data_IF_421769832738
#
_entry.id   IF_421769832738
#
_cell.length_a   1.000
_cell.length_b   1.000
_cell.length_c   1.000
_cell.angle_alpha   90.00
_cell.angle_beta   90.00
_cell.angle_gamma   90.00
#
_symmetry.space_group_name_H-M   'P 1'
#
loop_
_entity.id
_entity.type
_entity.pdbx_description
1 polymer ?
#
# COMPACT_ATOMS: atom_id res chain seq x y z
N UNK A 1 31.44 -46.08 -36.36
CA UNK A 1 30.58 -45.40 -36.78
C UNK A 1 30.78 -44.32 -35.28
N UNK A 2 31.60 -43.71 -35.38
CA UNK A 2 31.73 -42.72 -34.19
C UNK A 2 30.99 -41.19 -33.93
N UNK A 3 30.10 -41.72 -33.01
CA UNK A 3 29.47 -40.70 -32.56
C UNK A 3 29.69 -39.48 -32.23
N UNK A 4 29.88 -38.25 -33.23
CA UNK A 4 30.21 -36.82 -33.14
C UNK A 4 29.64 -36.48 -31.45
N UNK A 5 30.10 -35.96 -31.13
CA UNK A 5 29.85 -35.15 -29.40
C UNK A 5 28.60 -33.94 -30.11
N UNK A 6 27.41 -33.94 -29.55
CA UNK A 6 26.82 -32.71 -29.76
C UNK A 6 27.32 -32.06 -28.64
N UNK A 7 28.08 -30.53 -29.65
CA UNK A 7 28.00 -29.47 -28.87
C UNK A 7 27.19 -29.21 -29.18
N UNK A 8 26.62 -28.65 -27.53
CA UNK A 8 25.64 -27.87 -26.46
C UNK A 8 26.17 -26.51 -26.72
N UNK A 9 25.27 -25.39 -27.27
CA UNK A 9 26.02 -24.14 -27.68
C UNK A 9 26.07 -23.87 -26.21
N UNK A 10 27.14 -23.40 -25.79
CA UNK A 10 27.51 -22.45 -24.53
C UNK A 10 26.97 -21.35 -24.17
N UNK A 11 26.41 -20.67 -22.80
CA UNK A 11 25.63 -19.69 -23.17
C UNK A 11 26.85 -18.28 -23.47
N UNK A 12 27.70 -18.42 -22.75
CA UNK A 12 29.29 -17.95 -22.91
C UNK A 12 29.47 -17.28 -25.03
N UNK A 13 28.70 -18.32 -25.36
CA UNK A 13 29.04 -18.03 -26.69
C UNK A 13 28.04 -17.53 -27.57
N UNK A 14 26.69 -16.47 -26.96
CA UNK A 14 25.81 -15.85 -27.16
C UNK A 14 26.26 -14.30 -27.63
N UNK A 15 25.95 -13.60 -27.88
CA UNK A 15 26.11 -11.89 -27.47
C UNK A 15 25.56 -11.53 -26.46
N UNK A 16 26.50 -10.70 -26.16
CA UNK A 16 26.22 -10.10 -24.52
C UNK A 16 24.55 -9.36 -24.57
N UNK A 17 24.19 -8.54 -25.79
CA UNK A 17 22.97 -8.73 -25.09
C UNK A 17 21.66 -9.38 -25.11
N UNK A 18 21.91 -10.77 -25.64
CA UNK A 18 21.42 -12.17 -25.35
C UNK A 18 21.64 -12.84 -24.11
N UNK A 19 22.97 -12.70 -23.71
CA UNK A 19 23.10 -13.16 -22.27
C UNK A 19 22.59 -12.23 -21.20
N UNK A 20 22.39 -10.91 -21.39
CA UNK A 20 21.83 -10.13 -20.40
C UNK A 20 20.20 -10.18 -20.37
N UNK A 21 20.04 -10.52 -21.62
CA UNK A 21 18.06 -10.43 -21.28
C UNK A 21 17.63 -12.03 -20.56
N UNK A 22 18.57 -13.11 -20.85
CA UNK A 22 18.14 -14.51 -20.18
C UNK A 22 18.54 -14.17 -18.91
N UNK A 23 19.61 -13.63 -18.73
CA UNK A 23 19.96 -12.85 -17.12
C UNK A 23 18.93 -12.57 -16.30
N UNK A 24 18.51 -11.29 -16.98
CA UNK A 24 17.24 -10.46 -16.41
C UNK A 24 15.65 -11.55 -16.16
N UNK A 25 15.83 -12.73 -16.66
CA UNK A 25 14.53 -13.51 -15.89
C UNK A 25 15.44 -14.40 -14.54
N UNK A 26 16.22 -13.98 -14.26
CA UNK A 26 16.51 -14.72 -12.98
C UNK A 26 16.18 -13.88 -12.07
N UNK A 27 15.82 -14.52 -10.48
CA UNK A 27 15.60 -13.60 -9.63
C UNK A 27 16.90 -13.48 -8.98
N UNK A 28 16.72 -12.35 -7.98
CA UNK A 28 18.58 -11.45 -7.54
C UNK A 28 19.47 -12.41 -6.88
N UNK A 29 18.88 -13.80 -6.60
CA UNK A 29 20.15 -15.04 -5.75
C UNK A 29 20.76 -15.45 -6.86
N UNK A 30 19.89 -15.78 -8.06
CA UNK A 30 20.51 -17.05 -8.74
C UNK A 30 21.54 -15.68 -9.55
N UNK A 31 21.14 -14.59 -9.93
CA UNK A 31 22.11 -13.71 -10.63
C UNK A 31 23.08 -13.33 -9.86
N UNK A 32 22.96 -13.17 -8.49
CA UNK A 32 24.40 -13.02 -7.77
C UNK A 32 25.29 -14.51 -7.64
N UNK A 33 24.49 -15.56 -7.77
CA UNK A 33 25.31 -16.90 -8.09
C UNK A 33 25.78 -17.13 -9.59
N UNK A 34 25.38 -16.47 -10.99
CA UNK A 34 25.98 -16.36 -12.12
C UNK A 34 27.43 -15.59 -11.70
N UNK A 35 27.54 -14.36 -11.13
CA UNK A 35 28.52 -13.59 -10.75
C UNK A 35 29.87 -14.72 -10.29
N UNK A 36 29.80 -15.63 -9.72
CA UNK A 36 30.57 -16.37 -8.90
C UNK A 36 31.08 -17.89 -10.23
N UNK A 37 30.11 -18.13 -11.27
CA UNK A 37 30.39 -19.40 -12.26
C UNK A 37 31.86 -18.48 -12.98
N UNK A 38 32.03 -17.75 -13.63
CA UNK A 38 32.79 -17.20 -14.24
C UNK A 38 32.66 -15.52 -14.79
N UNK A 39 34.82 -15.52 -15.18
CA UNK A 39 34.74 -13.85 -15.00
C UNK A 39 33.80 -13.11 -16.15
N UNK A 40 33.28 -13.81 -17.24
CA UNK A 40 32.34 -12.64 -18.38
C UNK A 40 30.92 -12.82 -17.66
N UNK A 41 30.36 -13.90 -17.28
CA UNK A 41 29.51 -13.56 -16.28
C UNK A 41 29.42 -12.62 -15.49
N UNK A 42 30.75 -12.69 -14.35
CA UNK A 42 30.78 -11.59 -13.83
C UNK A 42 30.86 -10.05 -14.08
N UNK A 43 31.90 -10.02 -14.86
CA UNK A 43 31.56 -8.82 -15.62
C UNK A 43 30.61 -8.35 -16.47
N UNK A 44 29.58 -8.96 -17.20
CA UNK A 44 28.15 -8.84 -17.58
C UNK A 44 27.67 -8.01 -16.88
N UNK A 45 27.19 -8.93 -15.53
CA UNK A 45 26.33 -8.80 -14.88
C UNK A 45 26.92 -6.83 -13.81
N UNK A 46 28.25 -7.13 -13.57
CA UNK A 46 28.98 -5.96 -12.72
C UNK A 46 28.75 -4.73 -13.75
N UNK A 47 28.84 -4.77 -14.59
CA UNK A 47 28.80 -3.53 -15.78
C UNK A 47 27.20 -3.37 -16.38
N UNK A 48 26.67 -4.01 -16.38
CA UNK A 48 25.02 -3.93 -16.38
C UNK A 48 24.38 -3.73 -15.88
N UNK A 49 23.42 -1.99 -15.99
CA UNK A 49 23.17 -1.23 -14.64
C UNK A 49 21.64 -1.90 -14.51
N UNK A 50 21.29 -2.74 -16.17
CA UNK A 50 19.92 -3.62 -15.56
C UNK A 50 20.11 -4.80 -15.03
N UNK A 51 21.09 -5.47 -15.35
CA UNK A 51 21.39 -6.77 -14.37
C UNK A 51 21.43 -6.08 -12.79
N UNK A 52 22.33 -5.02 -12.81
CA UNK A 52 22.84 -4.80 -10.91
C UNK A 52 21.69 -3.97 -10.20
N UNK A 53 20.44 -3.61 -11.15
CA UNK A 53 19.41 -3.06 -10.43
C UNK A 53 18.44 -3.64 -10.03
N UNK A 54 18.11 -5.32 -10.64
CA UNK A 54 17.54 -6.33 -10.01
C UNK A 54 18.03 -6.75 -8.05
N UNK A 55 19.40 -7.02 -7.81
CA UNK A 55 19.46 -7.10 -6.28
C UNK A 55 19.51 -5.72 -5.62
N UNK A 56 19.62 -4.94 -6.63
CA UNK A 56 19.20 -3.92 -5.65
C UNK A 56 18.26 -3.48 -5.16
N UNK A 57 17.31 -3.60 -5.86
CA UNK A 57 15.71 -3.54 -5.74
C UNK A 57 15.50 -4.23 -4.12
N UNK A 58 16.11 -5.58 -4.59
CA UNK A 58 15.40 -6.68 -3.66
C UNK A 58 16.71 -5.94 -2.26
N UNK A 59 17.49 -5.84 -2.04
CA UNK A 59 18.32 -4.64 -0.79
C UNK A 59 16.98 -3.69 -0.37
N UNK A 60 17.12 -2.60 -0.90
CA UNK A 60 15.91 -1.59 -0.72
C UNK A 60 14.46 -2.38 0.05
N UNK A 61 14.00 -3.83 -0.72
CA UNK A 61 12.92 -3.94 0.07
C UNK A 61 11.67 -3.36 -1.08
N UNK A 62 12.35 -2.94 -2.36
CA UNK A 62 11.17 -2.19 -3.50
C UNK A 62 11.04 -3.09 -5.14
N UNK A 63 10.10 -2.72 -5.48
CA UNK A 63 9.74 -3.73 -6.56
C UNK A 63 9.87 -2.98 -7.59
N UNK A 64 10.03 -3.27 -8.55
CA UNK A 64 10.09 -2.95 -10.10
C UNK A 64 8.90 -2.21 -10.71
N UNK A 65 8.74 -0.76 -11.21
CA UNK A 65 7.40 0.09 -11.36
C UNK A 65 7.50 -0.44 -12.48
N UNK A 66 5.87 -0.12 -13.12
CA UNK A 66 5.79 -0.46 -14.27
C UNK A 66 6.18 0.39 -14.85
N UNK A 67 6.30 0.02 -16.22
CA UNK A 67 7.07 0.53 -17.74
C UNK A 67 6.79 2.04 -17.62
N UNK A 68 7.94 2.63 -17.95
CA UNK A 68 7.81 3.88 -17.98
C UNK A 68 9.05 4.72 -19.00
N UNK A 69 9.33 5.70 -19.18
CA UNK A 69 9.80 6.05 -20.97
C UNK A 69 11.61 5.96 -19.93
N UNK A 70 11.63 6.04 -18.72
CA UNK A 70 12.68 6.14 -17.63
C UNK A 70 13.44 4.59 -18.04
N UNK A 71 14.81 4.56 -19.07
CA UNK A 71 15.42 3.42 -19.22
C UNK A 71 16.16 2.74 -18.23
N UNK A 72 16.48 1.82 -17.98
CA UNK A 72 17.25 0.80 -17.08
C UNK A 72 18.12 1.99 -16.36
N UNK A 73 19.09 2.03 -16.62
CA UNK A 73 19.89 3.17 -16.11
C UNK A 73 19.39 4.35 -15.34
N UNK A 74 18.27 5.23 -15.79
CA UNK A 74 18.03 6.06 -15.01
C UNK A 74 16.98 5.71 -14.12
N UNK A 75 16.19 4.38 -13.97
CA UNK A 75 15.91 3.62 -13.10
C UNK A 75 17.02 3.13 -11.88
N UNK A 76 17.89 2.81 -12.07
CA UNK A 76 19.46 2.43 -11.04
C UNK A 76 19.30 3.62 -10.81
N UNK A 77 20.02 4.88 -11.17
CA UNK A 77 20.57 6.44 -10.72
C UNK A 77 19.24 6.51 -10.11
N UNK A 78 18.18 6.92 -10.41
CA UNK A 78 16.72 6.91 -8.87
C UNK A 78 16.56 6.20 -7.98
N UNK A 79 16.98 4.62 -8.02
CA UNK A 79 17.18 3.95 -6.80
C UNK A 79 17.90 4.24 -6.14
N UNK A 80 19.67 4.56 -6.37
CA UNK A 80 21.30 5.35 -6.20
C UNK A 80 20.53 6.26 -4.81
N UNK A 81 19.45 7.50 -5.46
CA UNK A 81 19.42 8.50 -5.00
C UNK A 81 18.12 8.58 -4.30
N UNK A 82 17.51 7.65 -4.00
CA UNK A 82 16.86 7.44 -3.21
C UNK A 82 17.09 6.24 -1.75
N UNK A 83 18.05 5.76 -1.80
CA UNK A 83 18.69 5.11 -1.10
C UNK A 83 19.39 5.69 -0.25
N UNK A 84 20.37 6.70 -1.07
CA UNK A 84 20.81 8.08 -0.53
C UNK A 84 20.71 8.39 0.31
N UNK A 85 19.14 9.26 -0.12
CA UNK A 85 18.44 10.03 0.61
C UNK A 85 17.62 9.31 1.96
N UNK A 86 17.56 8.15 1.64
CA UNK A 86 16.74 7.78 3.05
C UNK A 86 18.00 7.36 3.88
N UNK A 87 19.38 6.95 3.46
CA UNK A 87 20.00 6.73 4.50
C UNK A 87 20.68 8.15 5.51
N UNK A 88 20.72 9.21 4.27
CA UNK A 88 21.08 10.31 5.22
C UNK A 88 20.09 11.98 4.99
N UNK A 89 18.71 11.88 5.25
CA UNK A 89 18.11 12.44 4.73
C UNK A 89 18.07 13.83 4.89
N UNK A 90 18.49 14.79 3.72
CA UNK A 90 18.18 15.66 3.73
C UNK A 90 17.06 16.71 4.12
N UNK A 91 16.35 17.74 5.13
CA UNK A 91 15.23 18.38 4.46
C UNK A 91 15.19 19.52 4.01
N UNK A 92 15.33 19.46 2.70
CA UNK A 92 15.72 20.60 1.75
C UNK A 92 14.38 21.76 1.81
N UNK A 93 13.49 20.82 1.77
CA UNK A 93 12.52 22.04 2.22
C UNK A 93 10.96 21.46 2.92
N UNK A 94 10.74 22.30 3.68
CA UNK A 94 9.51 21.83 4.63
C UNK A 94 8.67 23.07 4.43
N UNK A 95 7.10 22.18 4.08
CA UNK A 95 5.82 23.04 4.06
C UNK A 95 4.84 22.59 5.08
N UNK A 96 4.47 23.59 5.69
CA UNK A 96 3.07 23.57 6.52
C UNK A 96 1.87 23.90 5.82
N UNK A 97 0.53 22.48 5.84
CA UNK A 97 -0.36 22.10 5.29
C UNK A 97 -1.00 22.91 6.87
N UNK A 98 -2.30 23.38 6.32
CA UNK A 98 -3.22 24.00 7.56
C UNK A 98 -4.05 23.05 7.35
N UNK A 99 -4.70 22.68 8.78
CA UNK A 99 -5.67 21.69 8.86
C UNK A 99 -6.72 21.83 9.03
N UNK A 100 -7.54 21.59 7.78
CA UNK A 100 -9.48 22.27 7.88
C UNK A 100 -10.10 22.00 9.38
N UNK A 101 -9.75 20.21 9.56
CA UNK A 101 -10.30 19.56 11.24
C UNK A 101 -9.13 19.18 11.22
N UNK A 102 -8.75 19.30 12.69
CA UNK A 102 -7.33 18.86 13.04
C UNK A 102 -7.85 17.33 13.79
N UNK A 103 -9.01 16.40 14.10
CA UNK A 103 -9.72 15.72 14.50
C UNK A 103 -9.86 14.93 13.41
N UNK A 104 -10.03 15.27 12.03
CA UNK A 104 -10.68 13.77 10.87
C UNK A 104 -9.87 14.41 10.09
N UNK A 105 -8.10 13.35 9.70
CA UNK A 105 -7.52 13.42 8.66
C UNK A 105 -6.95 12.48 8.79
N UNK A 106 -6.20 11.70 7.86
CA UNK A 106 -5.75 10.48 7.21
C UNK A 106 -4.60 10.63 6.50
N UNK A 107 -3.26 10.25 6.52
CA UNK A 107 -2.50 10.29 5.97
C UNK A 107 -1.77 8.92 5.26
N UNK A 108 -1.60 8.70 3.81
CA UNK A 108 -1.57 7.19 3.73
C UNK A 108 -1.20 7.05 2.37
N UNK A 109 -0.37 6.30 2.01
CA UNK A 109 0.67 6.21 0.72
C UNK A 109 1.05 8.04 -0.04
N UNK A 110 1.63 8.45 1.16
CA UNK A 110 1.64 9.83 -0.01
C UNK A 110 0.69 10.84 -0.06
N UNK A 111 -0.37 10.49 0.55
CA UNK A 111 -1.81 11.41 -0.10
C UNK A 111 -2.48 11.34 1.46
N UNK A 112 -2.43 13.04 1.73
CA UNK A 112 -2.86 13.39 2.68
C UNK A 112 -4.80 13.61 2.58
N UNK A 113 -5.69 13.16 3.26
CA UNK A 113 -6.85 13.55 3.13
C UNK A 113 -7.73 13.93 4.58
N UNK A 114 -8.63 15.35 3.97
CA UNK A 114 -8.80 15.89 5.11
C UNK A 114 -10.32 16.23 5.39
N UNK A 115 -10.97 15.91 6.43
CA UNK A 115 -12.57 16.29 6.36
C UNK A 115 -12.53 17.96 6.57
N UNK A 116 -13.35 18.46 5.54
CA UNK A 116 -14.34 19.86 5.21
C UNK A 116 -15.64 19.47 5.80
N UNK A 117 -15.65 19.74 6.67
CA UNK A 117 -16.95 19.69 7.69
C UNK A 117 -17.36 18.50 7.96
N UNK A 118 -18.60 17.87 7.33
CA UNK A 118 -19.17 16.20 7.63
C UNK A 118 -19.34 15.66 6.76
N UNK A 119 -19.43 16.29 5.61
CA UNK A 119 -19.60 15.26 4.12
C UNK A 119 -18.40 15.33 3.23
N UNK A 120 -17.63 16.25 3.27
CA UNK A 120 -16.84 17.19 2.18
C UNK A 120 -15.33 16.35 2.72
N UNK A 121 -14.82 15.62 2.01
CA UNK A 121 -13.41 15.61 1.76
C UNK A 121 -12.23 16.41 0.78
N UNK A 122 -10.95 16.66 1.25
CA UNK A 122 -10.08 17.21 0.27
C UNK A 122 -9.12 16.48 0.54
N UNK A 123 -8.58 15.85 -0.63
CA UNK A 123 -7.47 15.10 -0.90
C UNK A 123 -6.12 16.13 -1.51
N UNK A 124 -4.75 15.97 -1.04
CA UNK A 124 -3.71 16.47 -1.54
C UNK A 124 -2.73 15.25 -1.34
N UNK A 125 -2.32 14.78 -2.72
CA UNK A 125 -1.20 14.06 -3.05
C UNK A 125 -0.04 14.24 -2.92
N UNK A 126 1.09 14.25 -1.91
CA UNK A 126 2.37 14.84 -1.70
C UNK A 126 2.74 14.63 -2.71
N UNK A 127 4.25 15.76 -3.10
CA UNK A 127 4.79 15.27 -4.60
C UNK A 127 6.18 14.84 -3.77
N UNK A 128 7.13 13.82 -4.43
CA UNK A 128 7.95 13.60 -4.48
C UNK A 128 8.62 13.58 -5.61
N UNK A 129 9.95 14.23 -5.59
CA UNK A 129 10.91 14.65 -6.61
C UNK A 129 11.61 13.06 -7.02
N UNK A 130 12.04 12.35 -5.87
CA UNK A 130 13.00 11.75 -6.37
C UNK A 130 11.99 10.32 -7.11
N UNK A 131 10.97 10.32 -6.66
CA UNK A 131 9.57 9.10 -7.27
C UNK A 131 9.15 9.91 -8.46
N UNK A 132 9.46 11.06 -9.27
CA UNK A 132 8.35 11.67 -9.88
C UNK A 132 6.72 11.79 -9.67
N UNK A 133 6.91 12.48 -8.17
CA UNK A 133 4.97 12.18 -7.93
C UNK A 133 4.93 13.69 -8.10
N UNK A 134 4.22 14.16 -8.93
CA UNK A 134 3.35 15.65 -8.89
C UNK A 134 2.70 15.67 -7.74
N UNK A 135 2.25 17.24 -7.35
CA UNK A 135 1.29 17.22 -6.25
C UNK A 135 0.26 17.15 -7.20
N UNK A 136 -0.75 16.63 -6.43
CA UNK A 136 -2.49 16.86 -6.85
C UNK A 136 -3.31 17.32 -6.05
N UNK A 137 -4.27 18.28 -5.84
CA UNK A 137 -5.22 18.53 -4.99
C UNK A 137 -6.82 18.46 -5.49
N UNK A 138 -7.48 17.75 -5.11
CA UNK A 138 -9.20 17.43 -5.39
C UNK A 138 -9.92 17.40 -4.42
N UNK A 139 -10.95 17.76 -4.48
CA UNK A 139 -12.12 17.70 -3.12
C UNK A 139 -13.70 16.86 -3.87
N UNK A 140 -13.75 15.66 -2.69
CA UNK A 140 -15.22 15.47 -2.79
C UNK A 140 -16.10 16.12 -2.04
N UNK A 141 -16.86 17.08 -2.46
CA UNK A 141 -18.02 18.07 -2.25
C UNK A 141 -18.83 17.21 -1.29
N UNK A 142 -19.43 16.36 -1.26
CA UNK A 142 -20.11 14.81 -0.52
C UNK A 142 -19.96 13.97 -1.05
N UNK A 143 -19.78 13.08 0.14
CA UNK A 143 -19.46 11.40 0.13
C UNK A 143 -20.33 10.94 0.80
N UNK A 144 -21.48 11.16 0.39
CA UNK A 144 -23.20 10.93 0.49
C UNK A 144 -23.88 10.54 2.23
N UNK A 145 -23.07 10.36 2.72
CA UNK A 145 -23.32 10.07 4.17
C UNK A 145 -22.35 11.13 5.06
N UNK A 146 -23.01 11.06 6.69
CA UNK A 146 -22.24 11.96 7.93
C UNK A 146 -20.76 11.67 8.15
N UNK A 147 -19.62 11.84 8.14
CA UNK A 147 -18.39 11.12 8.46
C UNK A 147 -17.86 11.09 9.97
N UNK A 148 -17.93 9.68 10.42
CA UNK A 148 -17.83 9.92 11.76
C UNK A 148 -16.19 9.54 11.57
N UNK A 149 -15.70 8.79 10.82
CA UNK A 149 -13.98 8.52 10.88
C UNK A 149 -14.13 7.91 9.39
N UNK A 150 -12.73 7.92 8.34
CA UNK A 150 -12.50 6.93 6.77
C UNK A 150 -10.92 6.68 7.26
N UNK A 151 -10.82 6.12 6.30
CA UNK A 151 -9.23 5.45 6.08
C UNK A 151 -8.94 4.86 4.20
N UNK A 152 -8.18 5.27 4.19
CA UNK A 152 -7.72 5.52 2.36
C UNK A 152 -6.96 3.92 1.98
N UNK A 153 -6.46 3.55 0.74
CA UNK A 153 -5.68 3.14 0.25
C UNK A 153 -5.37 3.67 -0.99
N UNK A 154 -4.58 4.71 -1.59
CA UNK A 154 -4.09 5.19 -3.14
C UNK A 154 -4.00 4.16 -4.06
N UNK A 155 -3.48 2.80 -3.29
CA UNK A 155 -2.98 1.99 -4.42
C UNK A 155 -4.14 1.14 -5.34
N UNK A 156 -5.23 1.24 -4.58
CA UNK A 156 -6.90 0.51 -5.12
C UNK A 156 -7.81 1.46 -5.20
N UNK A 157 -7.22 2.81 -5.09
CA UNK A 157 -7.97 3.89 -5.23
C UNK A 157 -9.50 4.01 -4.34
N UNK A 158 -9.57 3.29 -3.10
CA UNK A 158 -10.35 3.39 -2.30
C UNK A 158 -10.38 3.69 -0.90
N UNK A 159 -11.70 4.52 -0.33
CA UNK A 159 -11.95 5.20 0.09
C UNK A 159 -13.19 4.64 1.47
N UNK A 160 -12.96 4.11 2.43
CA UNK A 160 -13.66 3.78 3.63
C UNK A 160 -14.06 4.37 3.90
N UNK A 161 -15.27 4.80 4.71
CA UNK A 161 -16.02 5.77 5.97
C UNK A 161 -17.01 4.86 6.00
N UNK A 162 -16.43 5.53 8.17
CA UNK A 162 -17.87 5.15 8.80
C UNK A 162 -18.38 6.12 9.02
N UNK A 163 -19.87 5.48 8.51
CA UNK A 163 -20.81 6.34 9.07
C UNK A 163 -21.45 7.31 10.39
N UNK A 164 -21.56 8.57 10.50
CA UNK A 164 -22.25 8.89 11.84
C UNK A 164 -23.65 8.99 12.03
N UNK A 165 -23.66 7.37 12.80
CA UNK A 165 -25.20 6.94 13.06
C UNK A 165 -25.64 7.60 14.24
N UNK A 166 -25.24 8.30 14.65
CA UNK A 166 -26.17 8.91 16.00
C UNK A 166 -27.62 9.37 15.61
N UNK A 167 -27.92 9.36 15.01
CA UNK A 167 -29.17 9.92 14.45
C UNK A 167 -30.18 8.68 13.88
N UNK A 168 -29.33 7.29 13.11
CA UNK A 168 -30.28 6.42 13.01
C UNK A 168 -30.85 5.61 14.33
N UNK A 169 -32.15 5.49 14.05
CA UNK A 169 -33.33 4.83 14.92
C UNK A 169 -32.46 3.05 15.21
N UNK A 170 -31.97 2.58 14.42
CA UNK A 170 -31.21 1.34 14.61
C UNK A 170 -29.89 1.72 14.30
N UNK A 171 -29.38 1.06 16.03
CA UNK A 171 -27.85 1.48 16.39
C UNK A 171 -26.88 0.31 15.34
N UNK A 172 -26.92 0.61 14.14
CA UNK A 172 -26.30 -0.15 12.72
C UNK A 172 -25.56 1.29 12.38
N UNK A 173 -24.01 0.68 12.36
CA UNK A 173 -22.88 1.81 11.61
C UNK A 173 -22.79 1.15 10.22
N UNK A 174 -22.69 2.03 9.15
CA UNK A 174 -22.60 2.04 7.97
C UNK A 174 -21.27 1.84 7.37
N UNK A 175 -20.77 1.35 6.73
CA UNK A 175 -19.09 1.83 6.00
C UNK A 175 -19.34 1.66 4.89
N UNK A 176 -19.21 2.83 4.38
CA UNK A 176 -19.30 2.92 2.70
C UNK A 176 -18.03 3.04 2.19
N UNK A 177 -18.04 2.35 0.80
CA UNK A 177 -16.67 1.49 0.13
C UNK A 177 -16.76 2.64 -1.01
N UNK A 178 -16.49 3.54 -1.14
CA UNK A 178 -16.12 4.41 -2.20
C UNK A 178 -14.86 5.00 -3.04
N UNK A 179 -14.61 5.47 -4.49
CA UNK A 179 -13.54 5.80 -4.84
C UNK A 179 -12.83 7.19 -3.98
N UNK A 180 -11.52 7.12 -4.19
CA UNK A 180 -10.79 8.50 -4.09
C UNK A 180 -11.11 9.57 -4.74
N UNK A 181 -10.66 9.18 -5.65
CA UNK A 181 -10.95 10.20 -7.08
C UNK A 181 -12.02 10.98 -7.03
N UNK A 182 -13.48 10.31 -6.91
CA UNK A 182 -14.54 10.84 -7.54
C UNK A 182 -15.65 10.79 -6.00
N UNK A 183 -15.35 10.12 -5.65
CA UNK A 183 -16.46 9.16 -4.14
C UNK A 183 -17.41 9.01 -4.77
N UNK A 184 -17.46 8.47 -5.73
CA UNK A 184 -18.17 7.45 -6.50
C UNK A 184 -18.10 6.08 -5.69
N UNK A 185 -19.25 5.11 -5.73
CA UNK A 185 -19.29 3.81 -4.90
C UNK A 185 -18.12 2.83 -6.02
N UNK A 186 -17.00 2.42 -5.10
CA UNK A 186 -16.32 1.46 -5.54
C UNK A 186 -16.48 0.49 -6.33
N UNK A 187 -16.05 0.38 -7.54
CA UNK A 187 -16.73 -0.77 -8.66
C UNK A 187 -16.29 -1.94 -8.11
N UNK A 188 -15.38 -2.31 -8.23
CA UNK A 188 -15.12 -3.57 -6.95
C UNK A 188 -15.34 -4.25 -6.11
N UNK A 189 -16.19 -3.30 -5.33
CA UNK A 189 -16.80 -3.45 -3.81
C UNK A 189 -18.46 -4.08 -4.77
N UNK A 190 -18.55 -5.66 -4.10
CA UNK A 190 -19.79 -6.29 -4.70
C UNK A 190 -21.30 -6.01 -3.52
N UNK A 191 -20.78 -4.94 -2.40
CA UNK A 191 -21.36 -4.31 -1.45
C UNK A 191 -20.81 -3.01 -0.83
N UNK A 192 -21.50 -1.61 -1.64
CA UNK A 192 -21.27 -0.73 -1.42
C UNK A 192 -21.13 -0.30 -0.25
N UNK A 193 -21.98 -0.73 0.92
CA UNK A 193 -21.76 -0.82 2.37
C UNK A 193 -21.62 -1.95 3.06
N UNK A 194 -20.75 -1.93 3.90
CA UNK A 194 -20.76 -2.88 5.46
C UNK A 194 -21.70 -2.59 5.90
N UNK A 195 -22.39 -3.46 6.82
CA UNK A 195 -23.01 -3.08 7.97
C UNK A 195 -22.17 -3.90 9.11
N UNK A 196 -23.06 -3.40 10.09
CA UNK A 196 -22.27 -3.62 11.61
C UNK A 196 -22.96 -2.74 12.23
N UNK A 197 -23.74 -3.71 13.59
CA UNK A 197 -24.43 -3.65 14.60
C UNK A 197 -24.03 -3.62 15.86
N UNK A 198 -23.36 -3.06 16.18
CA UNK A 198 -22.50 -2.90 17.65
C UNK A 198 -23.53 -3.24 18.96
N UNK A 199 -22.96 -3.85 19.85
CA UNK A 199 -23.80 -4.24 21.21
C UNK A 199 -23.76 -3.07 22.70
N UNK A 200 -22.55 -2.06 21.92
CA UNK A 200 -22.52 -1.14 22.78
C UNK A 200 -22.73 0.48 22.00
N UNK A 201 -22.90 1.27 22.90
CA UNK A 201 -22.46 2.82 22.10
C UNK A 201 -21.08 2.75 21.80
N UNK A 202 -21.01 3.33 20.20
CA UNK A 202 -19.43 3.43 19.75
C UNK A 202 -18.96 4.70 20.04
N UNK A 203 -18.08 5.17 20.27
CA UNK A 203 -17.41 6.62 20.50
C UNK A 203 -15.83 7.01 20.13
N UNK A 204 -14.91 5.49 19.53
CA UNK A 204 -13.97 5.62 18.68
C UNK A 204 -13.26 4.46 17.27
N UNK A 205 -12.89 5.00 16.54
CA UNK A 205 -12.62 4.15 15.49
C UNK A 205 -11.03 3.64 15.30
N UNK A 206 -10.97 2.52 14.80
CA UNK A 206 -9.11 2.65 14.23
C UNK A 206 -9.92 1.49 13.19
N UNK A 207 -9.41 2.43 11.74
CA UNK A 207 -9.75 1.88 10.56
C UNK A 207 -8.23 1.08 9.98
N UNK A 208 -8.29 0.08 9.38
CA UNK A 208 -6.85 -0.45 8.73
C UNK A 208 -7.19 -1.43 7.40
N UNK A 209 -6.64 -0.42 6.11
CA UNK A 209 -6.49 -1.32 5.15
C UNK A 209 -5.44 -2.28 4.68
N UNK A 210 -5.37 -3.44 4.23
CA UNK A 210 -4.52 -4.36 4.10
C UNK A 210 -5.08 -5.34 2.99
N UNK A 211 -4.55 -5.15 1.06
CA UNK A 211 -5.14 -5.35 0.07
C UNK A 211 -6.59 -5.65 0.15
N UNK A 212 -7.12 -6.50 0.21
CA UNK A 212 -8.53 -6.86 0.04
C UNK A 212 -9.53 -6.54 1.49
N UNK A 213 -8.29 -6.60 2.41
CA UNK A 213 -9.43 -6.08 3.73
C UNK A 213 -9.29 -4.94 4.23
N UNK A 214 -10.81 -4.96 4.65
CA UNK A 214 -10.92 -3.45 5.59
C UNK A 214 -11.18 -3.80 6.94
N UNK A 215 -10.26 -3.85 8.01
CA UNK A 215 -10.22 -4.07 9.35
C UNK A 215 -10.90 -2.73 10.08
N UNK A 216 -11.96 -2.77 11.00
CA UNK A 216 -11.89 -1.68 12.09
C UNK A 216 -11.98 -2.17 13.42
N UNK A 217 -11.69 -1.67 13.73
CA UNK A 217 -11.80 -1.53 15.51
C UNK A 217 -12.96 -0.55 15.87
N UNK A 218 -13.84 -0.88 16.96
CA UNK A 218 -14.82 -0.14 17.31
C UNK A 218 -15.21 0.17 18.67
N UNK A 219 -14.63 1.10 19.31
CA UNK A 219 -14.51 1.41 20.54
C UNK A 219 -15.60 2.03 21.29
N UNK A 220 -15.72 1.38 22.77
CA UNK A 220 -17.03 2.38 22.98
C UNK A 220 -16.17 2.51 24.78
N UNK A 221 -17.44 2.60 25.48
CA UNK A 221 -17.19 3.66 26.81
C UNK A 221 -16.65 2.19 27.77
N UNK A 222 -16.29 2.16 29.16
CA UNK A 222 -15.90 0.89 30.02
C UNK A 222 -14.85 0.09 29.64
N UNK A 223 -14.28 0.34 28.46
CA UNK A 223 -13.55 -0.54 27.83
C UNK A 223 -13.64 -1.80 26.57
N UNK A 224 -15.04 -1.62 26.32
CA UNK A 224 -16.02 -2.37 25.33
C UNK A 224 -15.05 -1.80 23.49
N UNK A 225 -14.61 -3.33 23.18
CA UNK A 225 -13.86 -2.89 21.47
C UNK A 225 -14.71 -4.68 21.12
N UNK A 226 -14.89 -3.85 20.06
CA UNK A 226 -15.17 -5.10 18.93
C UNK A 226 -14.14 -4.92 17.43
N UNK A 227 -13.63 -5.50 17.14
CA UNK A 227 -12.78 -5.78 16.11
C UNK A 227 -13.44 -6.88 14.94
N UNK A 228 -13.82 -6.13 13.67
CA UNK A 228 -14.37 -6.58 12.37
C UNK A 228 -13.64 -6.57 11.35
N UNK A 229 -13.24 -7.55 10.60
CA UNK A 229 -12.56 -7.83 9.73
C UNK A 229 -13.16 -8.30 7.95
N UNK A 230 -13.24 -7.23 7.53
CA UNK A 230 -14.22 -7.55 5.71
C UNK A 230 -13.51 -7.91 4.74
N UNK A 231 -13.16 -9.00 4.16
CA UNK A 231 -13.27 -8.80 2.74
C UNK A 231 -14.31 -7.94 1.83
N UNK A 232 -13.56 -6.24 1.84
CA UNK A 232 -14.77 -5.50 1.03
C UNK A 232 -14.99 -5.25 -0.08
N UNK A 233 -13.82 -6.03 -1.43
CA UNK A 233 -14.30 -6.58 -2.59
C UNK A 233 -15.55 -7.23 -2.57
N UNK A 234 -15.92 -8.54 -1.76
CA UNK A 234 -16.74 -9.15 -1.66
C UNK A 234 -17.84 -8.97 -0.65
N UNK A 235 -17.84 -8.35 0.15
CA UNK A 235 -18.76 -7.95 1.74
C UNK A 235 -18.60 -9.02 2.49
N UNK A 236 -17.51 -10.18 2.06
CA UNK A 236 -17.20 -11.26 3.04
C UNK A 236 -17.07 -10.58 4.68
N UNK A 237 -17.60 -11.08 5.38
CA UNK A 237 -16.82 -10.98 7.07
C UNK A 237 -16.03 -12.46 7.71
N UNK A 238 -14.58 -12.00 7.55
CA UNK A 238 -13.57 -12.95 7.97
C UNK A 238 -13.79 -13.05 9.19
N UNK A 239 -13.79 -11.95 9.93
CA UNK A 239 -13.33 -11.79 11.76
C UNK A 239 -14.06 -10.92 12.38
N UNK A 240 -14.74 -11.46 13.77
CA UNK A 240 -15.34 -10.74 14.35
C UNK A 240 -15.16 -10.86 15.82
N UNK A 241 -14.38 -10.36 16.32
CA UNK A 241 -13.33 -10.75 17.86
C UNK A 241 -14.22 -9.70 18.79
N UNK A 242 -14.81 -9.86 19.66
CA UNK A 242 -15.67 -9.55 20.71
C UNK A 242 -15.03 -9.73 21.85
N UNK A 243 -14.82 -8.91 22.85
CA UNK A 243 -14.23 -8.79 24.64
C UNK A 243 -14.00 -7.77 25.23
N UNK A 244 -14.30 -7.76 26.08
CA UNK A 244 -14.42 -6.81 27.77
C UNK A 244 -12.84 -5.81 27.83
N UNK A 245 -12.05 -6.58 27.21
CA UNK A 245 -10.42 -5.87 27.09
C UNK A 245 -10.09 -4.78 26.02
N UNK A 246 -9.35 -3.83 26.03
CA UNK A 246 -8.90 -2.81 25.29
C UNK A 246 -7.91 -3.41 24.29
N UNK A 247 -8.11 -3.49 23.02
CA UNK A 247 -7.54 -4.51 21.82
C UNK A 247 -7.59 -3.49 20.89
N UNK A 248 -6.17 -2.74 20.54
CA UNK A 248 -5.62 -2.80 19.28
C UNK A 248 -4.86 -3.70 18.36
N UNK A 249 -5.37 -3.18 17.00
CA UNK A 249 -4.92 -3.94 16.09
C UNK A 249 -4.05 -3.38 14.78
N UNK A 250 -3.05 -4.39 14.02
CA UNK A 250 -2.64 -3.77 12.81
C UNK A 250 -2.27 -5.33 12.34
N UNK A 251 -2.48 -4.79 10.66
CA UNK A 251 -2.11 -6.12 9.83
C UNK A 251 -0.82 -6.44 9.55
N UNK A 252 -0.32 -7.70 9.41
CA UNK A 252 0.66 -8.11 9.53
C UNK A 252 1.28 -8.49 7.78
N UNK A 253 0.20 -8.97 7.39
CA UNK A 253 -0.33 -9.28 5.99
C UNK A 253 -1.84 -9.56 5.86
N UNK A 254 -2.45 -10.11 4.73
CA UNK A 254 -3.47 -10.49 4.12
C UNK A 254 -3.91 -12.25 5.09
N UNK A 255 -2.93 -12.04 6.00
CA UNK A 255 -3.35 -13.86 6.49
C UNK A 255 -3.35 -13.44 7.81
N UNK A 256 -2.36 -12.38 8.53
CA UNK A 256 -2.26 -12.51 9.93
C UNK A 256 -2.78 -11.05 10.64
N UNK A 257 -3.26 -11.00 11.97
CA UNK A 257 -3.48 -9.83 12.13
C UNK A 257 -2.55 -9.29 13.53
N UNK A 258 -2.24 -8.78 13.79
CA UNK A 258 -1.40 -8.54 15.07
C UNK A 258 -2.42 -8.08 16.41
N UNK A 259 -2.91 -8.28 17.68
CA UNK A 259 -3.70 -7.98 18.19
C UNK A 259 -2.58 -7.68 19.81
N UNK A 260 -2.71 -6.62 20.19
CA UNK A 260 -2.24 -5.83 21.52
C UNK A 260 -3.62 -5.55 22.65
N UNK A 261 -3.45 -6.74 23.13
CA UNK A 261 -4.53 -6.81 24.17
C UNK A 261 -4.31 -6.73 25.42
N UNK A 262 -4.95 -5.61 26.05
CA UNK A 262 -4.79 -5.08 27.60
C UNK A 262 -5.75 -5.13 28.73
N UNK A 263 -5.25 -6.49 29.62
CA UNK A 263 -6.38 -7.02 30.56
C UNK A 263 -6.35 -5.53 31.48
N UNK A 264 -7.96 -5.12 31.46
CA UNK A 264 -8.30 -3.94 32.57
C UNK A 264 -9.03 -4.70 33.81
#
# INVERSE_FOLDING_TARGET
MSEQPLHHPHICSLPTELIIRILRFLNPRDLLRCQQVCRLLNDIISESAELQYIPKLMVAGLEDGPPSAVGPAGRFQMLQDHQQQWDAPECDAAEMIPMYDPRLWELYGGVLVQAQGNRALNFMQLPSVLRGIEQKIWTISDVGCLIADFSIDPAQDLLAIVEDATHNQGNSIGVHLRTMHDGTPHPAASSVVLTHQPSEAIIRYSIRVCQDFVGIRFGGMAGYAELLVWNWKSGARHLCFTGGYSVSFDFLSDRHILLGVVYM
#
